data_IF_182913816409
#
_entry.id   IF_182913816409
#
_cell.length_a   1.000
_cell.length_b   1.000
_cell.length_c   1.000
_cell.angle_alpha   90.00
_cell.angle_beta   90.00
_cell.angle_gamma   90.00
#
_symmetry.space_group_name_H-M   'P 1'
#
loop_
_entity.id
_entity.type
_entity.pdbx_description
1 polymer ?
#
# COMPACT_ATOMS: atom_id res chain seq x y z
N UNK A 1 -27.73 -14.84 20.73
CA UNK A 1 -27.38 -14.70 19.26
C UNK A 1 -26.01 -14.41 18.68
N UNK A 2 -24.49 -15.48 18.52
CA UNK A 2 -23.62 -15.85 18.52
C UNK A 2 -23.24 -14.72 17.07
N UNK A 3 -22.66 -13.52 17.22
CA UNK A 3 -21.76 -12.61 16.46
C UNK A 3 -20.98 -13.13 15.29
N UNK A 4 -21.11 -14.46 15.10
CA UNK A 4 -19.84 -15.14 14.52
C UNK A 4 -19.74 -15.09 13.02
N UNK A 5 -20.94 -15.49 12.97
CA UNK A 5 -21.36 -15.48 11.31
C UNK A 5 -21.78 -13.91 10.79
N UNK A 6 -21.55 -12.65 11.06
CA UNK A 6 -21.50 -11.62 10.91
C UNK A 6 -20.12 -11.16 10.09
N UNK A 7 -20.52 -10.70 8.58
CA UNK A 7 -19.11 -10.78 8.00
C UNK A 7 -18.25 -9.43 8.37
N UNK A 8 -18.87 -8.68 9.29
CA UNK A 8 -17.98 -7.28 9.82
C UNK A 8 -17.14 -8.20 11.10
N UNK A 9 -17.60 -9.23 11.38
CA UNK A 9 -16.57 -9.78 12.53
C UNK A 9 -15.17 -9.79 12.31
N UNK A 10 -15.21 -10.41 11.09
CA UNK A 10 -13.71 -10.89 9.82
C UNK A 10 -13.40 -9.63 9.60
N UNK A 11 -13.40 -7.91 9.22
CA UNK A 11 -12.89 -7.38 9.23
C UNK A 11 -11.63 -6.53 10.20
N UNK A 12 -10.88 -7.25 9.51
CA UNK A 12 -9.16 -6.72 10.52
C UNK A 12 -9.13 -5.27 9.93
N UNK A 13 -8.59 -4.10 10.83
CA UNK A 13 -7.60 -3.26 10.17
C UNK A 13 -6.65 -3.46 9.88
N UNK A 14 -6.93 -2.36 8.27
CA UNK A 14 -4.95 -2.66 8.04
C UNK A 14 -4.61 -1.57 7.51
N UNK A 15 -3.05 -1.42 7.80
CA UNK A 15 -1.93 -0.38 7.90
C UNK A 15 -2.34 0.27 6.29
N UNK A 16 -2.00 1.36 6.62
CA UNK A 16 -2.10 2.32 4.75
C UNK A 16 -0.83 1.81 3.69
N UNK A 17 0.44 0.92 4.47
CA UNK A 17 1.07 0.70 3.72
C UNK A 17 1.40 -0.44 3.48
N UNK A 18 0.53 -1.52 4.35
CA UNK A 18 0.35 -2.56 3.66
C UNK A 18 -1.16 -2.86 2.92
N UNK A 19 -2.14 -1.91 2.95
CA UNK A 19 -3.33 -1.78 1.94
C UNK A 19 -2.32 -1.10 0.52
N UNK A 20 -1.60 -0.20 0.53
CA UNK A 20 -1.25 0.24 -0.65
C UNK A 20 -0.60 -0.78 -1.64
N UNK A 21 0.64 -1.60 -0.99
CA UNK A 21 1.44 -2.71 -1.27
C UNK A 21 0.65 -4.06 -2.01
N UNK A 22 -0.32 -4.49 -1.20
CA UNK A 22 -1.31 -5.55 -1.57
C UNK A 22 -2.15 -5.17 -2.86
N UNK A 23 -2.56 -3.71 -3.37
CA UNK A 23 -3.29 -3.46 -3.94
C UNK A 23 -2.56 -3.25 -5.57
N UNK A 24 -0.75 -2.63 -4.96
CA UNK A 24 -0.10 -2.55 -6.00
C UNK A 24 0.45 -3.98 -7.04
N UNK A 25 0.65 -5.01 -6.36
CA UNK A 25 1.12 -6.36 -6.65
C UNK A 25 -0.20 -6.82 -6.88
N UNK A 26 -1.55 -6.71 -6.55
CA UNK A 26 -2.76 -7.53 -7.48
C UNK A 26 -2.52 -7.04 -8.44
N UNK A 27 -2.60 -5.67 -8.85
CA UNK A 27 -2.68 -5.11 -10.08
C UNK A 27 -1.90 -6.14 -11.37
N UNK A 28 -0.56 -6.78 -11.05
CA UNK A 28 -0.12 -7.13 -12.32
C UNK A 28 -0.64 -9.10 -11.93
N UNK A 29 -1.99 -9.54 -11.35
CA UNK A 29 -2.44 -10.49 -11.92
C UNK A 29 -3.60 -10.91 -12.86
N UNK A 30 -3.06 -11.04 -13.82
CA UNK A 30 -4.19 -10.89 -15.22
C UNK A 30 -5.38 -11.98 -14.59
N UNK A 31 -6.53 -11.17 -14.71
CA UNK A 31 -8.21 -11.96 -14.44
C UNK A 31 -8.50 -12.50 -12.84
N UNK A 32 -7.61 -11.46 -11.69
CA UNK A 32 -8.08 -11.13 -10.39
C UNK A 32 -10.05 -10.73 -10.51
N UNK A 33 -10.54 -10.69 -11.80
CA UNK A 33 -12.10 -9.96 -11.88
C UNK A 33 -12.82 -10.93 -12.13
N UNK A 34 -12.45 -12.60 -13.15
CA UNK A 34 -13.33 -13.30 -13.59
C UNK A 34 -14.02 -14.41 -12.43
N UNK A 35 -14.79 -14.11 -11.67
CA UNK A 35 -15.88 -15.30 -11.61
C UNK A 35 -15.27 -16.63 -10.85
N UNK A 36 -15.82 -16.64 -9.37
CA UNK A 36 -15.94 -17.60 -9.09
C UNK A 36 -15.27 -18.19 -7.39
N UNK A 37 -13.94 -17.88 -7.45
CA UNK A 37 -12.83 -18.40 -6.65
C UNK A 37 -11.91 -17.51 -6.44
N UNK A 38 -11.03 -17.49 -5.46
CA UNK A 38 -9.97 -16.36 -5.09
C UNK A 38 -8.76 -17.27 -5.48
N UNK A 39 -8.26 -16.40 -6.27
CA UNK A 39 -6.92 -17.08 -6.86
C UNK A 39 -5.73 -17.21 -5.79
N UNK A 40 -5.16 -18.76 -5.40
CA UNK A 40 -4.12 -18.99 -4.73
C UNK A 40 -3.20 -17.66 -4.28
N UNK A 41 -2.60 -17.35 -5.62
CA UNK A 41 -1.89 -15.80 -5.27
C UNK A 41 -1.97 -14.89 -4.38
N UNK A 42 -3.48 -14.16 -4.72
CA UNK A 42 -4.41 -13.10 -3.98
C UNK A 42 -4.43 -13.61 -2.54
N UNK A 43 -4.95 -15.00 -2.30
CA UNK A 43 -5.06 -15.78 -0.93
C UNK A 43 -3.43 -15.20 0.08
N UNK A 44 -2.51 -15.90 -0.75
CA UNK A 44 -0.95 -15.51 -0.57
C UNK A 44 -0.92 -13.91 -0.37
N UNK A 45 -1.11 -13.45 -1.04
CA UNK A 45 -1.16 -11.72 -0.82
C UNK A 45 -2.06 -10.88 0.63
N UNK A 46 -2.89 -11.19 0.85
CA UNK A 46 -3.80 -10.75 1.66
C UNK A 46 -3.05 -11.44 2.81
N UNK A 47 -2.65 -12.54 2.98
CA UNK A 47 -2.17 -13.22 4.31
C UNK A 47 -0.96 -12.39 4.54
N UNK A 48 0.23 -12.68 3.89
CA UNK A 48 1.64 -12.25 4.17
C UNK A 48 1.64 -11.26 4.39
N UNK A 49 2.45 -10.92 5.36
CA UNK A 49 3.01 -8.96 5.80
C UNK A 49 3.99 -8.54 4.39
N UNK A 50 4.29 -7.40 4.53
CA UNK A 50 5.34 -7.04 3.32
C UNK A 50 6.29 -7.40 3.37
N UNK A 51 7.39 -7.78 4.33
CA UNK A 51 8.60 -8.30 4.31
C UNK A 51 8.45 -9.61 4.41
N UNK A 52 7.33 -10.56 4.51
CA UNK A 52 6.99 -12.03 3.62
C UNK A 52 6.91 -11.59 2.38
N UNK A 53 5.91 -10.61 1.77
CA UNK A 53 5.55 -10.79 0.30
C UNK A 53 6.83 -10.25 -0.38
N UNK A 54 7.84 -9.42 0.11
CA UNK A 54 9.19 -8.90 -0.76
C UNK A 54 10.00 -10.35 -0.66
N UNK A 55 9.97 -11.03 0.28
CA UNK A 55 10.83 -12.31 0.18
C UNK A 55 10.40 -13.30 -0.45
N UNK A 56 9.02 -13.23 -0.59
CA UNK A 56 8.19 -14.27 -1.27
C UNK A 56 8.99 -13.58 -3.11
N UNK A 57 8.41 -12.57 -3.21
CA UNK A 57 8.58 -11.97 -4.68
C UNK A 57 10.07 -12.31 -5.12
N UNK A 58 11.12 -11.75 -4.42
CA UNK A 58 12.63 -12.05 -4.40
C UNK A 58 13.45 -13.23 -4.58
N UNK A 59 12.11 -14.10 -3.93
CA UNK A 59 12.37 -15.58 -3.94
C UNK A 59 12.53 -16.41 -5.04
N UNK A 60 10.65 -16.03 -5.79
CA UNK A 60 11.02 -16.19 -6.73
C UNK A 60 11.46 -15.95 -8.10
N UNK A 61 11.87 -14.66 -8.14
CA UNK A 61 12.23 -14.44 -9.48
C UNK A 61 13.74 -14.48 -9.82
N UNK A 62 14.64 -15.04 -8.08
CA UNK A 62 15.90 -15.67 -8.23
C UNK A 62 15.46 -17.31 -8.55
N UNK A 63 14.68 -18.10 -8.15
CA UNK A 63 14.61 -19.24 -8.46
C UNK A 63 14.16 -19.41 -9.95
N UNK A 64 13.76 -18.73 -10.84
CA UNK A 64 13.32 -18.52 -12.05
C UNK A 64 14.79 -18.41 -12.48
N UNK A 65 15.61 -17.63 -12.08
CA UNK A 65 16.99 -16.83 -12.87
C UNK A 65 17.81 -18.21 -12.86
N UNK A 66 17.51 -19.00 -11.87
CA UNK A 66 18.66 -20.01 -11.31
C UNK A 66 18.73 -21.27 -12.54
N UNK A 67 17.03 -21.72 -12.28
CA UNK A 67 16.86 -22.63 -13.18
C UNK A 67 16.58 -22.66 -14.86
N UNK A 68 16.51 -21.31 -15.77
CA UNK A 68 16.47 -21.25 -16.90
C UNK A 68 16.61 -21.85 -17.65
N UNK A 69 18.79 -22.10 -17.36
CA UNK A 69 19.82 -22.85 -18.06
C UNK A 69 19.24 -24.58 -18.28
N UNK A 70 18.61 -24.86 -17.00
CA UNK A 70 18.44 -26.11 -17.06
C UNK A 70 16.87 -27.15 -17.32
N UNK A 71 16.08 -26.12 -17.36
CA UNK A 71 14.51 -26.03 -17.01
C UNK A 71 13.60 -25.51 -18.28
N UNK A 72 13.05 -24.45 -18.08
CA UNK A 72 12.23 -23.83 -19.95
C UNK A 72 12.91 -22.46 -20.14
N UNK A 73 14.28 -22.58 -20.12
CA UNK A 73 14.93 -21.34 -21.01
C UNK A 73 14.17 -19.68 -21.04
N UNK A 74 13.64 -19.33 -21.69
CA UNK A 74 13.22 -17.68 -21.24
C UNK A 74 11.93 -17.66 -21.19
N UNK A 75 10.91 -18.81 -20.89
CA UNK A 75 9.81 -18.61 -20.12
C UNK A 75 9.93 -18.46 -19.24
N UNK A 76 11.31 -19.30 -17.66
CA UNK A 76 11.24 -18.77 -16.71
C UNK A 76 12.05 -17.69 -16.66
N UNK A 77 12.95 -16.78 -17.64
CA UNK A 77 13.01 -15.59 -17.57
C UNK A 77 11.79 -14.48 -17.84
N UNK A 78 10.79 -15.03 -18.44
CA UNK A 78 9.75 -14.46 -18.51
C UNK A 78 9.21 -13.97 -16.52
N UNK A 79 9.32 -15.27 -16.57
CA UNK A 79 8.43 -15.36 -15.12
C UNK A 79 9.23 -14.47 -13.94
N UNK A 80 10.42 -14.66 -14.15
CA UNK A 80 11.24 -13.63 -13.73
C UNK A 80 11.15 -12.42 -13.23
N UNK A 81 10.96 -12.27 -14.52
CA UNK A 81 10.87 -10.25 -15.12
C UNK A 81 9.06 -9.92 -14.36
N UNK A 82 8.42 -10.72 -14.68
CA UNK A 82 6.91 -10.76 -13.85
C UNK A 82 7.03 -10.55 -12.06
N UNK A 83 7.47 -12.07 -11.41
CA UNK A 83 8.38 -11.31 -9.98
C UNK A 83 9.12 -9.76 -9.77
N UNK A 84 9.61 -9.57 -10.59
CA UNK A 84 10.60 -8.46 -10.54
C UNK A 84 9.60 -7.30 -10.75
N UNK A 85 8.92 -7.23 -11.64
CA UNK A 85 7.84 -5.73 -11.73
C UNK A 85 7.01 -6.06 -10.38
N UNK A 86 6.63 -7.07 -9.85
CA UNK A 86 5.80 -6.92 -8.59
C UNK A 86 6.55 -6.64 -7.30
N UNK A 87 7.30 -6.69 -7.32
CA UNK A 87 8.84 -6.35 -6.20
C UNK A 87 8.95 -4.94 -6.72
N UNK A 88 8.68 -4.33 -7.60
CA UNK A 88 9.19 -2.80 -7.94
C UNK A 88 8.22 -2.54 -7.25
N UNK A 89 6.69 -2.39 -8.38
CA UNK A 89 5.47 -1.72 -7.40
C UNK A 89 5.51 -1.65 -5.93
N UNK A 90 5.65 -2.85 -5.25
CA UNK A 90 5.82 -3.31 -3.92
C UNK A 90 6.85 -1.92 -3.50
N UNK A 91 7.82 -1.93 -3.65
CA UNK A 91 8.51 -1.06 -3.39
C UNK A 91 8.38 0.52 -3.89
N UNK A 92 7.75 1.03 -4.87
CA UNK A 92 7.08 1.75 -5.16
C UNK A 92 6.09 2.46 -4.15
N UNK A 93 5.35 1.66 -3.95
CA UNK A 93 3.69 1.50 -3.20
C UNK A 93 4.33 1.95 -1.46
N UNK A 94 5.50 0.98 -1.13
CA UNK A 94 5.81 1.46 0.11
C UNK A 94 6.20 2.57 0.80
N UNK A 95 7.40 3.38 -0.56
CA UNK A 95 7.79 4.38 -0.60
C UNK A 95 6.80 5.53 -0.83
N UNK A 96 5.91 5.34 -1.55
CA UNK A 96 4.74 6.40 -1.49
C UNK A 96 4.09 6.76 -0.31
N UNK A 97 3.67 5.28 0.07
CA UNK A 97 2.54 5.53 1.04
C UNK A 97 3.52 5.86 2.71
N UNK A 98 4.89 5.71 2.92
CA UNK A 98 5.91 6.28 3.95
C UNK A 98 5.65 7.82 3.69
N UNK A 99 5.86 8.15 2.30
CA UNK A 99 5.71 9.47 2.15
C UNK A 99 4.58 10.16 2.26
N UNK A 100 3.51 9.80 1.91
CA UNK A 100 1.94 10.34 2.70
C UNK A 100 1.98 10.48 4.11
N UNK A 101 2.40 9.45 4.70
CA UNK A 101 2.19 9.59 5.92
C UNK A 101 3.00 10.45 6.64
N UNK A 102 4.37 10.40 6.08
CA UNK A 102 5.07 11.99 6.57
C UNK A 102 4.74 13.19 6.32
N UNK A 103 4.06 13.58 5.18
CA UNK A 103 3.55 14.59 5.01
C UNK A 103 2.41 15.10 5.58
N UNK A 104 1.56 14.13 6.01
CA UNK A 104 0.60 14.20 7.06
C UNK A 104 1.09 14.28 8.84
N UNK A 105 1.91 13.98 9.03
CA UNK A 105 2.80 14.20 10.41
C UNK A 105 3.42 15.93 10.33
N UNK A 106 3.70 16.72 9.28
CA UNK A 106 4.39 18.04 9.32
C UNK A 106 3.80 18.59 9.96
N UNK A 107 4.92 19.10 11.22
CA UNK A 107 3.82 19.90 12.18
C UNK A 107 3.36 21.29 11.69
N UNK A 108 1.95 21.13 11.79
CA UNK A 108 1.10 23.09 11.45
C UNK A 108 2.33 23.97 11.52
N UNK A 109 2.56 24.52 10.05
CA UNK A 109 3.26 25.98 9.94
C UNK A 109 2.06 26.73 11.60
N UNK A 110 3.66 27.27 12.12
CA UNK A 110 3.77 28.13 13.87
C UNK A 110 2.17 29.03 13.58
N UNK A 111 1.37 28.67 14.33
CA UNK A 111 0.19 29.20 14.50
C UNK A 111 0.52 31.14 14.02
N UNK A 112 0.06 31.97 13.17
CA UNK A 112 0.54 32.94 12.58
C UNK A 112 0.05 33.95 13.84
N UNK A 113 0.89 34.67 14.75
CA UNK A 113 0.35 35.05 15.67
C UNK A 113 -0.66 36.22 15.27
N UNK A 114 -1.75 35.95 16.67
CA UNK A 114 -3.05 36.16 16.58
C UNK A 114 -3.01 38.16 15.85
N UNK A 115 -3.31 38.55 15.26
CA UNK A 115 -3.77 39.80 14.60
C UNK A 115 -3.96 40.78 16.19
N UNK A 116 -3.18 41.63 16.59
CA UNK A 116 -3.25 42.16 17.91
C UNK A 116 -4.78 42.96 17.59
N UNK A 117 -5.38 43.00 18.57
CA UNK A 117 -6.75 43.73 19.16
C UNK A 117 -6.57 44.51 18.55
N UNK A 118 -7.63 45.11 17.86
CA UNK A 118 -7.80 46.71 16.73
C UNK A 118 -8.08 47.59 17.99
N UNK A 119 -7.38 48.51 18.07
CA UNK A 119 -7.40 49.62 18.88
C UNK A 119 -9.05 49.93 18.81
N UNK A 120 -9.82 50.35 20.39
CA UNK A 120 -10.70 50.23 20.30
C UNK A 120 -11.40 51.68 19.08
N UNK A 121 -12.17 51.41 18.48
CA UNK A 121 -12.86 52.50 17.46
C UNK A 121 -12.73 54.02 18.33
N UNK A 122 -12.57 54.85 17.71
CA UNK A 122 -13.01 56.12 19.13
C UNK A 122 -14.12 56.39 18.52
N UNK A 123 -15.32 56.20 19.39
CA UNK A 123 -17.12 56.88 19.55
C UNK A 123 -17.14 58.28 18.69
N UNK A 124 -17.31 58.39 18.13
CA UNK A 124 -17.64 60.33 17.48
C UNK A 124 -18.31 60.62 18.95
N UNK A 125 -17.47 61.85 19.14
CA UNK A 125 -17.39 62.60 20.38
C UNK A 125 -19.28 63.93 19.95
N UNK A 126 -20.09 63.03 20.16
CA UNK A 126 -21.41 64.35 20.29
C UNK A 126 -20.92 65.17 21.23
N UNK A 127 -21.29 66.22 20.32
CA UNK A 127 -20.92 67.87 20.76
C UNK A 127 -22.79 67.92 20.91
#
# INVERSE_FOLDING_TARGET
>A
MDNVSQPSHYKGRIDSVTKAVRLAVLSEIPHSLENTNIECLEAMISTLNVEELRGYLRGNSFKYRWRYRTKNGIEDLRKAHRYEQMLMRLEEASEKALIEEAKLMRPAPPATPRPAPLPPTALPKTY
#
